data_IF_888807055134
#
_entry.id   IF_888807055134
#
_cell.length_a   1.000
_cell.length_b   1.000
_cell.length_c   1.000
_cell.angle_alpha   90.00
_cell.angle_beta   90.00
_cell.angle_gamma   90.00
#
_symmetry.space_group_name_H-M   'P 1'
#
loop_
_entity.id
_entity.type
_entity.pdbx_description
1 polymer ?
#
# COMPACT_ATOMS: atom_id res chain seq x y z
N UNK A 1 -25.60 -93.51 27.64
CA UNK A 1 -24.92 -93.24 28.68
C UNK A 1 -23.60 -91.97 28.82
N UNK A 2 -23.68 -91.09 30.13
CA UNK A 2 -22.76 -89.87 29.97
C UNK A 2 -22.56 -88.32 29.56
N UNK A 3 -23.89 -87.63 30.39
CA UNK A 3 -23.41 -86.62 30.11
C UNK A 3 -22.02 -85.86 31.13
N UNK A 4 -21.57 -84.43 30.67
CA UNK A 4 -21.37 -83.21 30.23
C UNK A 4 -20.70 -82.93 30.60
N UNK A 5 -19.56 -81.55 30.78
CA UNK A 5 -20.51 -80.52 31.11
C UNK A 5 -20.21 -79.01 30.55
N UNK A 6 -20.52 -78.35 30.54
CA UNK A 6 -20.90 -76.82 30.99
C UNK A 6 -19.47 -76.13 31.23
N UNK A 7 -18.92 -75.23 30.18
CA UNK A 7 -18.39 -73.83 31.31
C UNK A 7 -18.33 -72.82 30.37
N UNK A 8 -19.37 -71.91 30.87
CA UNK A 8 -19.26 -70.45 30.91
C UNK A 8 -17.45 -69.87 30.79
N UNK A 9 -17.13 -68.98 30.19
CA UNK A 9 -16.74 -68.23 30.76
C UNK A 9 -17.08 -66.62 29.44
N UNK A 10 -17.50 -65.84 30.21
CA UNK A 10 -17.70 -64.19 30.29
C UNK A 10 -16.19 -63.92 29.88
N UNK A 11 -16.61 -63.58 28.41
CA UNK A 11 -15.53 -62.22 28.27
C UNK A 11 -16.03 -61.06 28.26
N UNK A 12 -15.76 -59.85 29.27
CA UNK A 12 -15.94 -58.86 28.90
C UNK A 12 -15.61 -58.31 27.72
N UNK A 13 -16.02 -57.87 27.34
CA UNK A 13 -16.11 -56.87 25.88
C UNK A 13 -15.01 -55.55 26.48
N UNK A 14 -14.00 -55.88 25.49
CA UNK A 14 -12.97 -54.85 25.80
C UNK A 14 -13.31 -53.41 24.86
N UNK A 15 -14.45 -52.91 25.36
CA UNK A 15 -14.33 -51.57 24.85
C UNK A 15 -13.49 -50.49 24.51
N UNK A 16 -12.52 -50.69 23.90
CA UNK A 16 -11.36 -50.04 23.55
C UNK A 16 -12.20 -48.60 22.54
N UNK A 17 -12.85 -47.64 22.97
CA UNK A 17 -13.65 -46.77 22.23
C UNK A 17 -11.99 -45.77 21.84
N UNK A 18 -11.52 -46.66 20.39
CA UNK A 18 -10.96 -45.65 19.67
C UNK A 18 -11.80 -44.02 19.19
N UNK A 19 -11.86 -43.54 20.29
CA UNK A 19 -12.13 -41.82 19.51
C UNK A 19 -11.32 -41.33 18.77
N UNK A 20 -11.39 -41.57 17.51
CA UNK A 20 -10.69 -40.27 16.83
C UNK A 20 -10.31 -39.63 17.06
N UNK A 21 -9.39 -39.04 17.77
CA UNK A 21 -8.11 -38.21 18.20
C UNK A 21 -8.79 -36.61 17.63
N UNK A 22 -9.68 -36.02 18.25
CA UNK A 22 -10.37 -34.44 17.90
C UNK A 22 -8.72 -33.57 18.33
N UNK A 23 -7.81 -34.04 18.94
CA UNK A 23 -6.56 -33.56 19.66
C UNK A 23 -5.91 -33.19 17.93
N UNK A 24 -5.76 -33.64 17.56
CA UNK A 24 -4.49 -33.24 16.07
C UNK A 24 -5.48 -32.03 15.16
N UNK A 25 -6.46 -31.98 15.15
CA UNK A 25 -7.28 -31.15 15.00
C UNK A 25 -7.71 -29.96 15.21
N UNK A 26 -7.51 -29.63 16.48
CA UNK A 26 -7.77 -28.71 17.45
C UNK A 26 -6.26 -27.90 17.64
N UNK A 27 -5.09 -28.79 17.27
CA UNK A 27 -4.21 -28.56 17.62
C UNK A 27 -3.99 -27.52 16.13
N UNK A 28 -3.77 -28.22 15.16
CA UNK A 28 -4.14 -27.62 13.41
C UNK A 28 -4.84 -26.43 13.51
N UNK A 29 -5.83 -26.32 14.04
CA UNK A 29 -6.80 -24.96 14.20
C UNK A 29 -6.44 -23.81 15.42
N UNK A 30 -6.01 -24.76 16.15
CA UNK A 30 -5.08 -23.37 16.85
C UNK A 30 -3.89 -22.70 16.31
N UNK A 31 -2.83 -23.91 15.71
CA UNK A 31 -1.58 -23.08 14.60
C UNK A 31 -1.85 -22.20 13.80
N UNK A 32 -3.57 -22.14 12.82
CA UNK A 32 -3.91 -21.62 11.89
C UNK A 32 -4.22 -20.26 12.43
N UNK A 33 -4.85 -20.28 13.63
CA UNK A 33 -5.51 -18.84 14.79
C UNK A 33 -3.99 -18.12 15.21
N UNK A 34 -3.42 -18.68 15.30
CA UNK A 34 -1.97 -17.85 15.78
C UNK A 34 -1.64 -17.35 14.56
N UNK A 35 -1.28 -18.41 13.57
CA UNK A 35 -0.44 -17.79 12.40
C UNK A 35 -1.60 -16.60 11.61
N UNK A 36 -2.84 -16.60 11.58
CA UNK A 36 -3.78 -15.85 11.11
C UNK A 36 -3.54 -14.64 12.06
N UNK A 37 -3.72 -14.52 13.36
CA UNK A 37 -3.36 -13.96 14.57
C UNK A 37 -1.95 -12.69 13.77
N UNK A 38 -0.91 -13.71 13.66
CA UNK A 38 0.63 -13.19 13.57
C UNK A 38 0.41 -12.40 12.36
N UNK A 39 -0.32 -12.87 11.21
CA UNK A 39 -0.50 -12.24 9.80
C UNK A 39 -0.83 -10.50 10.10
N UNK A 40 -2.21 -10.76 10.91
CA UNK A 40 -2.83 -9.63 11.19
C UNK A 40 -1.70 -8.77 11.68
N UNK A 41 -1.35 -9.18 12.66
CA UNK A 41 -0.70 -8.24 13.85
C UNK A 41 1.13 -7.86 12.66
N UNK A 42 1.23 -8.92 11.95
CA UNK A 42 2.45 -8.38 10.91
C UNK A 42 2.29 -6.88 10.21
N UNK A 43 0.81 -7.51 9.42
CA UNK A 43 0.22 -6.29 8.38
C UNK A 43 -0.16 -5.17 9.56
N UNK A 44 -0.59 -5.23 10.84
CA UNK A 44 -0.78 -3.89 11.77
C UNK A 44 0.66 -3.01 12.23
N UNK A 45 1.72 -4.22 12.20
CA UNK A 45 3.12 -3.57 12.33
C UNK A 45 3.85 -3.14 11.44
N UNK A 46 3.69 -3.50 10.36
CA UNK A 46 4.24 -4.07 8.65
C UNK A 46 3.65 -4.26 7.58
N UNK A 47 2.25 -2.92 7.61
CA UNK A 47 1.79 -2.27 6.78
C UNK A 47 2.51 -2.18 6.15
N UNK A 48 3.17 -2.51 4.90
CA UNK A 48 4.23 -2.19 3.67
C UNK A 48 4.68 -0.81 3.73
N UNK A 49 6.03 -0.99 4.48
CA UNK A 49 6.80 0.27 4.68
C UNK A 49 7.36 0.38 3.46
N UNK A 50 6.59 0.77 2.62
CA UNK A 50 6.42 1.91 1.48
C UNK A 50 7.09 2.94 2.07
N UNK A 51 8.33 3.20 1.83
CA UNK A 51 8.99 3.75 2.92
C UNK A 51 8.36 5.10 2.86
N UNK A 52 8.38 5.90 3.42
CA UNK A 52 7.87 7.17 2.97
C UNK A 52 8.10 8.32 2.22
N UNK A 53 9.52 7.88 1.55
CA UNK A 53 10.40 8.41 0.31
C UNK A 53 9.46 7.69 -0.70
N UNK A 54 8.92 6.24 -0.63
CA UNK A 54 8.51 5.84 -1.96
C UNK A 54 7.13 5.95 -1.95
N UNK A 55 6.76 6.42 -1.00
CA UNK A 55 5.28 7.55 -0.72
C UNK A 55 4.86 9.08 -1.53
N UNK A 56 6.38 9.01 -0.96
CA UNK A 56 6.26 10.33 -1.75
C UNK A 56 6.49 10.49 -3.47
N UNK A 57 7.14 9.63 -3.28
CA UNK A 57 7.56 9.50 -4.96
C UNK A 57 6.50 9.03 -5.73
N UNK A 58 5.35 8.27 -4.92
CA UNK A 58 4.15 8.01 -5.62
C UNK A 58 2.92 9.11 -6.10
N UNK A 59 3.38 10.32 -5.05
CA UNK A 59 2.34 11.39 -5.28
C UNK A 59 2.78 11.84 -6.09
N UNK A 60 3.77 11.78 -5.98
CA UNK A 60 4.88 13.50 -7.43
C UNK A 60 4.72 12.25 -8.97
N UNK A 61 4.88 11.38 -9.28
CA UNK A 61 4.46 10.38 -10.35
C UNK A 61 3.12 10.59 -10.70
N UNK A 62 2.07 10.20 -9.66
CA UNK A 62 0.72 10.24 -9.90
C UNK A 62 0.23 11.70 -10.27
N UNK A 63 0.62 12.29 -9.85
CA UNK A 63 0.03 14.08 -9.80
C UNK A 63 0.60 14.37 -11.37
N UNK A 64 1.89 13.98 -11.71
CA UNK A 64 2.85 14.49 -12.63
C UNK A 64 1.75 13.60 -14.00
N UNK A 65 2.17 12.41 -13.40
CA UNK A 65 0.71 11.71 -14.88
C UNK A 65 -0.27 12.30 -15.33
N UNK A 66 -1.06 12.07 -13.66
CA UNK A 66 -2.88 12.93 -13.70
C UNK A 66 -2.71 14.20 -14.54
N UNK A 67 -1.85 15.21 -15.08
CA UNK A 67 -1.49 16.19 -15.36
C UNK A 67 -1.55 16.37 -17.00
N UNK A 68 -0.20 15.26 -17.35
CA UNK A 68 -0.77 14.71 -18.47
C UNK A 68 -1.05 13.99 -19.35
N UNK A 69 -2.23 13.70 -18.64
CA UNK A 69 -3.47 13.18 -19.00
C UNK A 69 -4.70 14.13 -19.16
N UNK A 70 -4.35 15.59 -18.40
CA UNK A 70 -5.51 16.65 -18.56
C UNK A 70 -6.74 15.49 -17.17
N UNK A 71 -6.01 14.74 -16.33
CA UNK A 71 -7.38 14.26 -15.90
C UNK A 71 -6.94 14.97 -14.00
N UNK A 72 -8.22 15.67 -14.14
CA UNK A 72 -7.96 16.83 -12.98
C UNK A 72 -8.81 15.85 -12.07
N UNK A 73 -9.63 14.55 -11.83
CA UNK A 73 -10.08 13.85 -11.03
C UNK A 73 -9.16 12.95 -10.04
N UNK A 74 -8.08 12.31 -10.76
CA UNK A 74 -7.04 11.83 -10.58
C UNK A 74 -5.46 13.04 -10.16
N UNK A 75 -5.62 13.90 -10.93
CA UNK A 75 -4.61 15.01 -9.79
C UNK A 75 -5.10 15.32 -8.52
N UNK A 76 -6.36 15.74 -8.16
CA UNK A 76 -7.17 15.65 -7.10
C UNK A 76 -6.27 14.47 -6.05
N UNK A 77 -6.32 13.25 -6.72
CA UNK A 77 -6.67 12.34 -5.66
C UNK A 77 -4.65 12.22 -4.95
N UNK A 78 -3.55 13.22 -5.83
CA UNK A 78 -2.24 13.22 -5.86
C UNK A 78 -1.94 14.89 -5.02
N UNK A 79 -3.21 15.38 -4.77
CA UNK A 79 -3.04 16.90 -5.14
C UNK A 79 -3.48 17.03 -3.35
N UNK A 80 -3.08 17.48 -2.29
CA UNK A 80 -3.48 18.56 -1.19
C UNK A 80 -4.76 19.36 -1.22
N UNK A 81 -6.09 19.45 -0.31
CA UNK A 81 -7.14 20.00 -0.85
C UNK A 81 -6.63 21.73 -0.74
N UNK A 82 -5.91 21.94 -0.27
CA UNK A 82 -5.36 23.65 -0.51
C UNK A 82 -4.98 24.37 -2.12
N UNK A 83 -4.73 23.19 -2.52
CA UNK A 83 -3.86 23.46 -4.46
C UNK A 83 -4.82 22.62 -5.21
N UNK A 84 -6.49 22.00 -5.03
CA UNK A 84 -6.62 21.57 -5.87
C UNK A 84 -7.13 22.57 -7.17
N UNK A 85 -7.39 24.08 -6.94
CA UNK A 85 -7.86 25.11 -8.07
C UNK A 85 -9.24 24.54 -8.58
N UNK A 86 -9.45 25.21 -9.37
CA UNK A 86 -10.49 24.80 -10.67
C UNK A 86 -10.01 23.94 -11.81
N UNK A 87 -10.62 23.05 -12.18
CA UNK A 87 -10.69 22.26 -13.64
C UNK A 87 -10.15 23.02 -14.94
N UNK A 88 -10.39 24.10 -14.83
CA UNK A 88 -10.19 25.02 -16.22
C UNK A 88 -9.17 25.02 -16.01
N UNK A 89 -8.48 25.92 -14.63
CA UNK A 89 -7.50 26.85 -13.95
C UNK A 89 -5.88 25.63 -14.19
N UNK A 90 -6.54 24.47 -13.70
CA UNK A 90 -5.26 23.54 -13.61
C UNK A 90 -5.05 23.08 -14.89
N UNK A 91 -6.54 22.59 -15.55
CA UNK A 91 -5.86 21.98 -17.05
C UNK A 91 -4.98 22.99 -18.13
N UNK A 92 -5.80 24.18 -17.81
CA UNK A 92 -5.59 25.54 -18.73
C UNK A 92 -3.81 25.56 -18.09
N UNK A 93 -3.26 26.11 -17.36
CA UNK A 93 -2.17 25.58 -16.85
C UNK A 93 -1.12 24.87 -17.55
N UNK A 94 -1.43 23.75 -17.50
CA UNK A 94 -1.41 22.46 -18.00
C UNK A 94 -0.61 22.62 -19.27
N UNK A 95 -2.07 23.06 -20.09
CA UNK A 95 -1.87 22.86 -22.02
C UNK A 95 -1.15 24.02 -21.96
N UNK A 96 -0.96 24.65 -21.86
CA UNK A 96 0.05 26.40 -21.84
C UNK A 96 1.94 25.78 -21.44
N UNK A 97 1.78 25.42 -20.35
CA UNK A 97 3.05 24.30 -20.18
C UNK A 97 3.53 23.37 -21.12
N UNK A 98 2.21 22.59 -21.60
CA UNK A 98 2.78 21.57 -22.50
C UNK A 98 2.93 22.15 -23.82
N UNK A 99 2.44 23.10 -24.02
CA UNK A 99 2.42 23.82 -25.44
C UNK A 99 3.97 24.37 -25.51
N UNK A 100 3.93 25.12 -24.42
CA UNK A 100 5.42 25.93 -25.11
C UNK A 100 6.64 25.18 -24.55
N UNK A 101 6.86 24.15 -23.63
CA UNK A 101 8.03 23.32 -23.01
C UNK A 101 8.13 21.56 -23.60
N UNK A 102 6.90 20.98 -23.90
CA UNK A 102 6.31 20.14 -23.93
C UNK A 102 6.08 18.94 -23.17
N UNK A 103 6.33 17.74 -23.41
CA UNK A 103 6.15 16.90 -21.70
C UNK A 103 6.76 17.16 -20.42
N UNK A 104 6.34 17.47 -19.38
CA UNK A 104 6.95 17.49 -18.10
C UNK A 104 7.30 15.76 -17.47
N UNK A 105 8.49 15.64 -17.44
CA UNK A 105 9.12 14.26 -16.64
C UNK A 105 9.69 14.28 -15.17
N UNK A 106 9.03 13.64 -14.43
CA UNK A 106 9.70 13.52 -12.73
C UNK A 106 10.83 12.32 -13.34
N UNK A 107 12.30 13.18 -13.22
CA UNK A 107 13.98 12.28 -12.88
C UNK A 107 14.00 11.15 -11.75
N UNK A 108 13.57 12.15 -10.66
CA UNK A 108 14.27 12.02 -9.33
C UNK A 108 13.26 12.58 -8.18
N UNK A 109 13.40 11.97 -7.35
CA UNK A 109 12.79 12.32 -5.57
C UNK A 109 13.64 11.92 -4.67
N UNK A 110 14.44 13.19 -4.35
CA UNK A 110 15.72 13.16 -3.54
C UNK A 110 15.41 13.85 -2.08
N UNK A 111 16.10 13.68 -1.15
CA UNK A 111 16.39 14.39 -0.04
C UNK A 111 14.92 14.32 0.70
N UNK A 112 14.32 13.63 0.68
CA UNK A 112 13.13 12.88 1.49
C UNK A 112 13.13 13.14 2.97
N UNK A 113 12.49 14.30 3.27
CA UNK A 113 12.55 14.66 5.00
C UNK A 113 10.92 14.40 5.61
N UNK A 114 10.59 13.74 6.51
CA UNK A 114 9.59 13.54 7.03
C UNK A 114 9.31 14.49 8.62
N UNK A 115 8.40 14.72 8.67
CA UNK A 115 7.89 15.48 10.02
C UNK A 115 6.65 15.27 10.30
N UNK A 116 6.18 14.11 10.93
CA UNK A 116 4.95 13.98 11.02
C UNK A 116 4.02 13.98 10.59
N UNK A 117 2.60 14.84 9.80
CA UNK A 117 1.90 14.89 8.74
C UNK A 117 2.43 15.24 7.64
N UNK A 118 3.67 15.66 7.70
CA UNK A 118 4.28 16.74 6.52
C UNK A 118 5.75 15.85 5.93
N UNK A 119 6.04 16.36 4.83
CA UNK A 119 7.00 16.48 4.14
C UNK A 119 7.92 16.90 3.20
N UNK A 120 9.15 17.27 3.16
CA UNK A 120 9.53 17.89 1.95
C UNK A 120 10.47 16.99 1.40
N UNK A 121 10.65 17.49 -0.03
CA UNK A 121 11.47 16.68 -0.76
C UNK A 121 12.44 17.71 -2.16
N UNK A 122 13.30 17.32 -2.54
CA UNK A 122 13.72 17.54 -3.42
C UNK A 122 13.42 16.81 -5.18
N UNK A 123 12.26 17.52 -6.06
CA UNK A 123 11.82 16.88 -7.23
C UNK A 123 12.56 17.08 -7.95
N UNK A 124 13.54 16.28 -8.84
CA UNK A 124 13.95 16.45 -10.31
C UNK A 124 13.25 16.54 -11.79
N UNK A 125 13.20 17.48 -12.14
CA UNK A 125 11.84 17.51 -13.35
C UNK A 125 13.03 17.51 -14.75
N UNK A 126 12.20 17.78 -16.18
CA UNK A 126 12.80 18.26 -16.79
C UNK A 126 11.32 17.94 -18.14
N UNK A 127 12.38 19.38 -19.09
CA UNK A 127 10.64 19.05 -20.26
C UNK A 127 11.32 18.22 -21.46
N UNK A 128 10.41 17.85 -22.22
CA UNK A 128 10.86 17.17 -23.15
C UNK A 128 11.91 18.35 -24.56
N UNK A 129 11.14 19.44 -24.68
CA UNK A 129 11.76 20.55 -25.37
C UNK A 129 13.45 20.98 -24.74
N UNK A 130 13.59 20.35 -23.71
CA UNK A 130 15.00 21.00 -23.10
C UNK A 130 15.00 19.40 -22.32
N UNK A 131 15.51 18.51 -22.72
CA UNK A 131 15.64 17.30 -21.71
C UNK A 131 17.37 16.95 -20.68
N UNK A 132 18.07 18.13 -21.48
CA UNK A 132 19.48 18.27 -21.11
C UNK A 132 19.27 18.96 -19.46
N UNK A 133 18.26 20.02 -19.76
CA UNK A 133 18.06 21.09 -18.58
C UNK A 133 16.98 20.41 -17.38
N UNK A 134 18.05 19.76 -16.39
CA UNK A 134 17.10 19.50 -15.07
C UNK A 134 16.71 20.57 -14.37
N UNK A 135 15.92 20.27 -13.55
CA UNK A 135 14.89 21.64 -12.68
C UNK A 135 14.70 20.72 -11.42
N UNK A 136 15.93 20.82 -10.46
CA UNK A 136 15.54 20.13 -9.18
C UNK A 136 14.60 21.55 -8.31
N UNK A 137 13.74 21.13 -7.89
CA UNK A 137 12.27 21.88 -7.17
C UNK A 137 12.01 21.23 -5.78
N UNK A 138 12.24 22.31 -4.99
CA UNK A 138 11.54 21.97 -3.27
C UNK A 138 10.07 21.42 -3.49
N UNK A 139 9.85 20.58 -2.75
CA UNK A 139 8.30 20.31 -2.86
C UNK A 139 7.86 19.89 -1.57
N UNK A 140 6.86 20.34 -0.99
CA UNK A 140 6.29 20.18 0.41
C UNK A 140 5.23 18.82 0.30
N UNK A 141 4.51 18.09 1.05
CA UNK A 141 3.50 16.92 1.22
C UNK A 141 3.07 17.01 2.10
N UNK A 142 1.75 16.72 2.26
CA UNK A 142 0.91 16.15 3.04
C UNK A 142 0.61 15.12 3.61
N UNK A 143 0.31 14.21 4.73
CA UNK A 143 -0.05 13.15 4.61
C UNK A 143 -1.91 13.54 5.05
N UNK A 144 -3.04 13.48 3.93
CA UNK A 144 -4.17 13.31 3.87
C UNK A 144 -4.84 12.09 3.75
N UNK A 145 -5.94 11.82 5.04
CA UNK A 145 -6.39 10.35 4.60
C UNK A 145 -5.65 9.34 4.45
N UNK A 146 -4.57 9.05 5.21
CA UNK A 146 -3.15 8.04 5.22
C UNK A 146 -2.09 8.26 4.08
N UNK A 147 -2.76 9.12 3.02
CA UNK A 147 -2.00 8.55 1.51
C UNK A 147 -0.94 10.21 1.54
N UNK A 148 0.40 10.48 0.83
CA UNK A 148 0.97 11.28 0.54
C UNK A 148 0.37 12.22 -0.67
N UNK A 149 0.29 13.89 -0.34
CA UNK A 149 0.02 14.52 -1.65
C UNK A 149 0.94 15.77 -1.67
N UNK A 150 0.73 16.09 -3.13
CA UNK A 150 1.50 16.97 -3.05
C UNK A 150 0.95 18.40 -2.70
N UNK A 151 1.69 19.73 -2.78
CA UNK A 151 1.32 20.55 -1.56
C UNK A 151 1.84 21.61 -2.09
N UNK A 152 2.47 21.66 -3.09
CA UNK A 152 3.58 22.74 -3.89
C UNK A 152 3.31 22.39 -5.11
N UNK A 153 3.62 23.80 -5.96
CA UNK A 153 3.73 24.17 -7.18
C UNK A 153 4.71 23.12 -7.66
N UNK A 154 4.74 22.41 -8.67
CA UNK A 154 6.06 21.90 -9.57
C UNK A 154 6.42 23.14 -10.63
N UNK A 155 7.36 22.71 -11.49
CA UNK A 155 7.50 23.55 -12.76
C UNK A 155 6.46 23.69 -13.59
N UNK A 156 6.97 24.79 -14.31
CA UNK A 156 5.72 24.98 -15.47
C UNK A 156 6.32 25.56 -16.69
#
# INVERSE_FOLDING_TARGET
MSKPPRNSANDPADDTSNSPTAMPILVALGIVGVVLVVMVLLRMIGGEDVSAEGAVGRAVVGQNDALQREDYADFRRYTCAERHGSEAEVIGEQRESSEARGARFVDDVADVTVDGGRATATVVYHFEGSADQKLPTPMTFVLEGGEWTVCSAGPR
#
